data_IF_686592718176
#
_entry.id   IF_686592718176
#
_cell.length_a   1.000
_cell.length_b   1.000
_cell.length_c   1.000
_cell.angle_alpha   90.00
_cell.angle_beta   90.00
_cell.angle_gamma   90.00
#
_symmetry.space_group_name_H-M   'P 1'
#
loop_
_entity.id
_entity.type
_entity.pdbx_description
1 polymer ?
#
# COMPACT_ATOMS: atom_id res chain seq x y z
N UNK A 1 8.59 -27.44 -13.98
CA UNK A 1 8.26 -27.21 -12.38
C UNK A 1 9.05 -26.08 -11.82
N UNK A 2 10.51 -25.69 -12.20
CA UNK A 2 11.29 -24.57 -11.42
C UNK A 2 10.76 -23.57 -11.57
N UNK A 3 10.21 -23.47 -12.36
CA UNK A 3 9.69 -21.70 -13.26
C UNK A 3 8.03 -21.45 -11.88
N UNK A 4 7.68 -22.50 -12.11
CA UNK A 4 6.47 -21.99 -11.24
C UNK A 4 6.38 -21.85 -9.40
N UNK A 5 7.95 -22.63 -9.40
CA UNK A 5 7.75 -21.97 -7.61
C UNK A 5 8.46 -20.86 -7.63
N UNK A 6 9.13 -20.29 -8.52
CA UNK A 6 9.82 -18.92 -8.42
C UNK A 6 8.66 -17.92 -8.87
N UNK A 7 8.25 -18.00 -9.62
CA UNK A 7 6.73 -17.44 -9.67
C UNK A 7 6.15 -17.31 -8.40
N UNK A 8 5.63 -18.64 -7.79
CA UNK A 8 4.56 -18.16 -6.25
C UNK A 8 5.81 -17.13 -5.38
N UNK A 9 6.97 -17.94 -5.61
CA UNK A 9 7.71 -17.24 -4.44
C UNK A 9 8.24 -15.41 -4.61
N UNK A 10 8.17 -14.95 -5.84
CA UNK A 10 8.36 -13.94 -6.30
C UNK A 10 6.70 -13.12 -5.42
N UNK A 11 5.60 -13.68 -5.94
CA UNK A 11 4.24 -13.16 -6.00
C UNK A 11 4.13 -13.26 -4.04
N UNK A 12 4.70 -14.34 -3.66
CA UNK A 12 4.40 -14.30 -1.87
C UNK A 12 5.45 -13.37 -1.72
N UNK A 13 6.43 -13.12 -2.21
CA UNK A 13 7.09 -11.71 -1.91
C UNK A 13 6.46 -10.38 -1.70
N UNK A 14 6.07 -10.35 -2.96
CA UNK A 14 4.79 -9.08 -3.20
C UNK A 14 4.03 -8.83 -2.40
N UNK A 15 3.23 -9.72 -2.14
CA UNK A 15 2.43 -9.90 -0.86
C UNK A 15 2.99 -9.35 0.46
N UNK A 16 3.95 -9.95 0.63
CA UNK A 16 4.81 -9.70 2.10
C UNK A 16 5.13 -8.25 2.03
N UNK A 17 5.74 -7.90 0.94
CA UNK A 17 6.11 -6.10 0.92
C UNK A 17 4.85 -5.15 1.17
N UNK A 18 3.67 -5.84 0.45
CA UNK A 18 2.21 -4.69 0.60
C UNK A 18 1.93 -5.13 2.39
N UNK A 19 1.99 -5.96 2.64
CA UNK A 19 1.74 -6.19 3.97
C UNK A 19 2.04 -5.31 4.96
N UNK A 20 3.70 -5.08 4.80
CA UNK A 20 5.14 -4.18 5.54
C UNK A 20 4.61 -2.93 5.44
N UNK A 21 3.66 -2.23 3.99
CA UNK A 21 3.51 -1.19 3.91
C UNK A 21 2.27 -0.81 4.36
N UNK A 22 1.25 -2.06 4.11
CA UNK A 22 0.32 -1.62 5.58
C UNK A 22 0.23 -1.09 6.90
N UNK A 23 1.21 -1.90 7.17
CA UNK A 23 1.48 -1.55 8.93
C UNK A 23 2.42 -0.43 8.79
N UNK A 24 3.14 -0.24 7.70
CA UNK A 24 3.55 1.29 8.05
C UNK A 24 2.92 2.05 8.42
N UNK A 25 2.21 2.26 7.30
CA UNK A 25 1.11 3.07 6.80
C UNK A 25 -0.35 3.63 7.98
N UNK A 26 -0.71 2.51 8.77
CA UNK A 26 -1.50 2.23 9.93
C UNK A 26 -0.60 3.18 11.39
N UNK A 27 1.19 2.58 11.32
CA UNK A 27 1.69 3.40 12.49
C UNK A 27 1.79 4.20 12.03
N UNK A 28 2.06 5.23 10.51
CA UNK A 28 1.93 6.70 10.39
C UNK A 28 1.15 7.21 10.49
N UNK A 29 -0.36 6.59 10.45
CA UNK A 29 -1.52 7.15 10.38
C UNK A 29 -1.45 7.35 11.76
N UNK A 30 -1.70 6.30 12.83
CA UNK A 30 -1.53 6.82 14.39
C UNK A 30 -0.51 7.32 14.68
N UNK A 31 0.40 7.68 14.73
CA UNK A 31 1.96 7.99 15.47
C UNK A 31 1.99 9.71 14.59
N UNK A 32 0.98 10.15 13.12
CA UNK A 32 1.89 11.49 13.03
C UNK A 32 -0.12 12.16 13.28
N UNK A 33 -0.92 11.28 12.68
CA UNK A 33 -2.08 12.00 11.76
C UNK A 33 -3.19 11.90 12.81
N UNK A 34 -3.38 11.09 13.83
CA UNK A 34 -3.79 10.99 15.09
C UNK A 34 -3.09 12.52 16.01
N UNK A 35 -2.25 12.61 16.23
CA UNK A 35 -1.42 13.55 17.20
C UNK A 35 -1.62 14.88 16.58
N UNK A 36 -1.95 15.07 15.37
CA UNK A 36 -2.25 16.71 14.78
C UNK A 36 -3.35 17.03 15.83
N UNK A 37 -3.17 18.29 16.56
CA UNK A 37 -4.38 18.74 17.65
C UNK A 37 -4.62 20.04 16.38
N UNK A 38 -6.29 19.74 15.84
CA UNK A 38 -6.51 20.71 15.39
C UNK A 38 -8.15 21.09 16.53
N UNK A 39 -7.96 22.26 16.65
CA UNK A 39 -9.28 23.04 17.66
C UNK A 39 -11.10 22.33 17.31
N UNK A 40 -10.86 22.10 15.28
CA UNK A 40 -12.48 22.47 15.31
C UNK A 40 -12.68 20.78 14.85
N UNK A 41 -13.48 20.43 15.44
CA UNK A 41 -13.72 18.71 15.46
C UNK A 41 -14.36 18.21 13.93
N UNK A 42 -15.13 18.91 13.07
CA UNK A 42 -15.45 18.68 12.23
C UNK A 42 -13.55 19.09 11.15
N UNK A 43 -13.30 19.94 11.15
CA UNK A 43 -11.96 20.18 10.43
C UNK A 43 -11.27 18.59 10.39
N UNK A 44 -11.14 18.03 11.82
CA UNK A 44 -9.99 17.18 12.54
C UNK A 44 -10.78 16.36 12.17
N UNK A 45 -11.92 15.58 11.39
CA UNK A 45 -12.36 14.50 10.93
C UNK A 45 -12.58 14.37 9.81
N UNK A 46 -12.51 15.57 9.21
CA UNK A 46 -12.50 15.52 7.16
C UNK A 46 -10.99 15.87 7.12
N UNK A 47 -10.01 16.43 8.10
CA UNK A 47 -8.27 15.73 8.06
C UNK A 47 -8.41 14.23 8.01
N UNK A 48 -8.47 14.12 8.71
CA UNK A 48 -8.34 12.64 9.02
C UNK A 48 -8.40 11.42 8.31
N UNK A 49 -9.60 11.58 7.76
CA UNK A 49 -10.47 10.55 6.82
C UNK A 49 -9.85 11.26 5.43
N UNK A 50 -9.86 12.44 4.91
CA UNK A 50 -8.96 12.84 3.88
C UNK A 50 -7.89 12.02 3.84
N UNK A 51 -7.01 12.17 4.83
CA UNK A 51 -5.79 11.66 4.59
C UNK A 51 -5.19 10.39 4.56
N UNK A 52 -6.43 9.48 5.45
CA UNK A 52 -6.24 8.07 5.07
C UNK A 52 -6.69 7.63 3.56
N UNK A 53 -7.70 8.47 3.38
CA UNK A 53 -8.17 8.04 2.30
C UNK A 53 -7.13 7.90 0.92
N UNK A 54 -6.61 9.06 1.16
CA UNK A 54 -5.17 9.75 -0.02
C UNK A 54 -4.44 8.84 0.22
N UNK A 55 -3.72 8.14 1.29
CA UNK A 55 -2.46 7.25 1.67
C UNK A 55 -3.32 5.84 1.51
N UNK A 56 -4.30 5.80 1.51
CA UNK A 56 -4.78 4.16 0.84
C UNK A 56 -4.70 4.38 -0.80
N UNK A 57 -5.10 5.28 -1.63
CA UNK A 57 -5.20 5.54 -2.62
C UNK A 57 -4.03 5.18 -3.48
N UNK A 58 -3.11 6.26 -2.39
CA UNK A 58 -1.46 5.86 -3.21
C UNK A 58 -1.13 4.52 -3.01
N UNK A 59 -1.21 3.66 -1.73
CA UNK A 59 -1.20 2.54 -1.52
C UNK A 59 -1.52 1.14 -2.85
N UNK A 60 -3.29 1.59 -3.24
CA UNK A 60 -3.39 0.76 -4.34
C UNK A 60 -3.04 1.46 -5.48
N UNK A 61 -2.53 2.47 -6.13
CA UNK A 61 -2.20 3.09 -7.13
C UNK A 61 -0.54 2.15 -6.91
N UNK A 62 0.23 2.36 -5.90
CA UNK A 62 1.51 1.62 -5.63
C UNK A 62 1.66 0.30 -6.33
N UNK A 63 0.18 -0.37 -5.68
CA UNK A 63 -0.15 -2.03 -5.75
C UNK A 63 -0.24 -2.28 -7.54
N UNK A 64 -0.71 -1.49 -7.95
CA UNK A 64 -1.28 -1.30 -9.55
C UNK A 64 -0.04 -1.56 -10.33
N UNK A 65 0.99 -0.37 -9.74
CA UNK A 65 1.45 -0.12 -10.52
C UNK A 65 3.41 -1.29 -10.92
N UNK A 66 3.27 -1.95 -9.49
CA UNK A 66 3.84 -3.16 -9.00
C UNK A 66 3.41 -4.49 -9.58
N UNK A 67 1.73 -4.35 -9.89
CA UNK A 67 1.40 -5.79 -10.60
C UNK A 67 1.63 -5.73 -12.05
N UNK A 68 1.26 -4.58 -12.52
CA UNK A 68 1.82 -4.04 -13.98
C UNK A 68 2.91 -4.36 -14.74
N UNK A 69 3.64 -3.83 -13.53
CA UNK A 69 5.16 -4.23 -13.79
C UNK A 69 5.63 -5.77 -13.72
N UNK A 70 5.32 -6.34 -13.24
CA UNK A 70 5.38 -7.66 -12.56
C UNK A 70 4.86 -8.41 -14.11
N UNK A 71 3.40 -8.44 -14.04
CA UNK A 71 3.03 -8.82 -15.41
C UNK A 71 3.33 -8.60 -16.68
N UNK A 72 4.36 -7.57 -16.92
CA UNK A 72 4.27 -7.25 -18.32
C UNK A 72 6.01 -7.91 -18.45
N UNK A 73 6.66 -7.80 -17.25
CA UNK A 73 8.10 -8.61 -17.08
C UNK A 73 8.06 -10.08 -17.22
N UNK A 74 7.25 -10.66 -16.58
CA UNK A 74 7.28 -12.19 -16.16
C UNK A 74 6.21 -12.87 -17.03
N UNK A 75 4.89 -12.36 -17.63
CA UNK A 75 4.23 -13.03 -18.36
C UNK A 75 3.74 -12.67 -20.14
N UNK A 76 3.94 -11.13 -20.00
CA UNK A 76 3.64 -10.68 -21.34
C UNK A 76 4.81 -10.91 -22.12
N UNK A 77 6.22 -11.31 -21.75
CA UNK A 77 7.73 -11.02 -22.51
C UNK A 77 7.72 -12.84 -22.63
N UNK A 78 6.44 -13.77 -22.74
CA UNK A 78 6.78 -15.21 -23.07
C UNK A 78 5.80 -15.58 -24.19
#
# INVERSE_FOLDING_TARGET
MKGTLKRTLHISLIMCFIWLLLIALFIFIDRVILNIEIENPIARALFRNGISFLLFSLLLLFWRQITLWYYHKYVKGK
#
